data_IF_385446710627
#
_entry.id   IF_385446710627
#
_cell.length_a   1.000
_cell.length_b   1.000
_cell.length_c   1.000
_cell.angle_alpha   90.00
_cell.angle_beta   90.00
_cell.angle_gamma   90.00
#
_symmetry.space_group_name_H-M   'P 1'
#
loop_
_entity.id
_entity.type
_entity.pdbx_description
1 polymer ?
#
# COMPACT_ATOMS: atom_id res chain seq x y z
N UNK A 1 10.12 14.46 65.78
CA UNK A 1 8.72 12.79 66.12
C UNK A 1 8.69 11.67 64.84
N UNK A 2 9.86 11.30 64.66
CA UNK A 2 9.29 9.49 65.24
C UNK A 2 8.23 9.40 65.10
N UNK A 3 8.14 8.23 63.65
CA UNK A 3 8.00 7.15 63.87
C UNK A 3 7.74 6.81 62.40
N UNK A 4 8.21 6.36 61.66
CA UNK A 4 7.93 5.16 60.52
C UNK A 4 9.79 4.70 59.78
N UNK A 5 11.07 4.46 60.70
CA UNK A 5 11.62 3.47 60.27
C UNK A 5 11.58 2.12 60.93
N UNK A 6 11.59 1.50 60.07
CA UNK A 6 11.75 -0.35 59.91
C UNK A 6 11.02 -0.64 59.08
N UNK A 7 11.59 -1.05 57.78
CA UNK A 7 11.67 -2.72 57.51
C UNK A 7 11.89 -2.47 55.30
N UNK A 8 13.45 -1.97 55.02
CA UNK A 8 14.19 -1.97 54.44
C UNK A 8 15.39 -2.86 54.36
N UNK A 9 15.12 -3.98 54.61
CA UNK A 9 16.02 -5.08 54.39
C UNK A 9 15.78 -6.54 53.70
N UNK A 10 16.62 -6.62 52.76
CA UNK A 10 16.52 -7.85 51.79
C UNK A 10 15.41 -7.79 50.49
N UNK A 11 15.98 -7.59 49.31
CA UNK A 11 16.20 -8.39 48.51
C UNK A 11 17.58 -7.75 47.23
N UNK A 12 18.66 -7.80 47.34
CA UNK A 12 19.43 -7.75 46.49
C UNK A 12 19.24 -8.43 45.00
N UNK A 13 19.23 -8.32 44.62
CA UNK A 13 18.90 -9.30 42.87
C UNK A 13 19.81 -8.61 41.99
N UNK A 14 21.13 -9.19 42.15
CA UNK A 14 22.34 -9.26 41.18
C UNK A 14 21.70 -9.41 39.53
N UNK A 15 21.60 -8.29 38.54
CA UNK A 15 21.66 -9.02 37.39
C UNK A 15 22.40 -9.62 36.30
N UNK A 16 22.65 -10.59 36.77
CA UNK A 16 23.99 -11.57 35.70
C UNK A 16 23.54 -11.55 34.25
N UNK A 17 24.62 -11.47 33.88
CA UNK A 17 24.52 -10.81 31.86
C UNK A 17 24.05 -11.93 31.39
N UNK A 18 23.24 -11.80 30.74
CA UNK A 18 22.68 -12.84 29.33
C UNK A 18 23.74 -12.43 28.06
N UNK A 19 24.52 -13.39 27.89
CA UNK A 19 24.99 -13.36 26.86
C UNK A 19 24.07 -14.18 25.61
N UNK A 20 23.60 -13.18 24.79
CA UNK A 20 23.04 -13.40 23.69
C UNK A 20 23.96 -14.02 22.53
N UNK A 21 23.75 -15.41 22.48
CA UNK A 21 24.47 -16.28 20.96
C UNK A 21 23.53 -16.22 20.60
N UNK A 22 23.89 -15.80 19.14
CA UNK A 22 22.81 -16.88 18.05
C UNK A 22 21.88 -16.86 17.69
N UNK A 23 21.10 -16.19 16.90
CA UNK A 23 19.87 -15.90 16.26
C UNK A 23 19.09 -17.12 16.18
N UNK A 24 18.42 -17.84 16.57
CA UNK A 24 17.38 -18.88 16.64
C UNK A 24 16.46 -18.40 17.88
N UNK A 25 14.99 -17.97 17.39
CA UNK A 25 13.90 -17.19 18.72
C UNK A 25 13.53 -19.26 19.14
N UNK A 26 13.81 -19.27 20.72
CA UNK A 26 13.54 -20.42 21.27
C UNK A 26 12.23 -19.72 22.19
N UNK A 27 11.16 -20.25 22.28
CA UNK A 27 10.53 -20.27 23.30
C UNK A 27 10.82 -19.99 24.86
N UNK A 28 9.98 -18.97 25.86
CA UNK A 28 10.72 -18.60 26.93
C UNK A 28 10.60 -19.91 27.64
N UNK A 29 11.35 -20.60 28.12
CA UNK A 29 11.65 -22.02 28.96
C UNK A 29 11.07 -21.38 30.49
N UNK A 30 9.97 -21.41 30.96
CA UNK A 30 9.49 -21.12 32.49
C UNK A 30 10.40 -22.25 33.06
N UNK A 31 11.17 -21.87 34.10
CA UNK A 31 11.96 -23.13 34.67
C UNK A 31 11.00 -23.24 35.93
N UNK A 32 10.43 -24.12 36.37
CA UNK A 32 9.82 -24.18 37.59
C UNK A 32 10.49 -25.28 38.95
N UNK A 33 10.96 -24.49 39.65
CA UNK A 33 11.84 -25.14 40.60
C UNK A 33 10.96 -25.73 41.70
N UNK A 34 9.67 -26.42 41.69
CA UNK A 34 9.53 -27.66 42.56
C UNK A 34 8.15 -27.99 41.45
N UNK A 35 7.90 -29.51 41.82
CA UNK A 35 6.76 -29.21 41.66
C UNK A 35 5.16 -29.45 42.67
N UNK A 36 4.42 -28.67 42.42
CA UNK A 36 3.68 -28.68 43.03
C UNK A 36 2.47 -29.15 42.94
N UNK A 37 2.20 -30.37 42.86
CA UNK A 37 1.35 -31.64 42.48
C UNK A 37 -0.13 -30.33 42.59
N UNK A 38 -0.39 -29.89 40.71
CA UNK A 38 -1.68 -29.40 40.37
C UNK A 38 -2.38 -30.67 40.19
N UNK A 39 -4.19 -30.47 40.81
CA UNK A 39 -4.68 -31.96 40.15
C UNK A 39 -4.99 -31.36 38.44
N UNK A 40 -4.66 -33.03 37.68
CA UNK A 40 -4.62 -33.20 36.30
C UNK A 40 -5.80 -32.17 35.65
N UNK A 41 -7.04 -31.49 36.38
CA UNK A 41 -7.79 -31.03 35.87
C UNK A 41 -7.47 -29.61 35.30
N UNK A 42 -5.85 -28.91 36.15
CA UNK A 42 -5.88 -27.55 36.52
C UNK A 42 -4.76 -27.22 35.04
N UNK A 43 -4.03 -28.35 34.73
CA UNK A 43 -3.33 -28.62 33.56
C UNK A 43 -3.65 -28.83 31.77
N UNK A 44 -5.53 -29.38 32.16
CA UNK A 44 -5.37 -29.51 31.07
C UNK A 44 -6.87 -28.48 31.18
N UNK A 45 -6.67 -27.66 31.81
CA UNK A 45 -7.32 -26.35 31.38
C UNK A 45 -6.92 -25.04 31.11
N UNK A 46 -5.38 -25.37 31.63
CA UNK A 46 -4.37 -24.75 31.20
C UNK A 46 -4.06 -24.85 29.34
N UNK A 47 -4.03 -26.07 29.36
CA UNK A 47 -3.96 -26.72 28.12
C UNK A 47 -4.61 -26.18 27.37
N UNK A 48 -5.95 -26.04 27.77
CA UNK A 48 -7.13 -25.79 26.97
C UNK A 48 -6.61 -24.23 26.68
N UNK A 49 -6.59 -23.67 27.33
CA UNK A 49 -6.78 -22.27 27.37
C UNK A 49 -5.54 -21.65 26.45
N UNK A 50 -4.23 -22.19 26.18
CA UNK A 50 -3.50 -22.02 25.75
C UNK A 50 -3.55 -22.26 24.37
N UNK A 51 -4.28 -23.63 24.00
CA UNK A 51 -4.98 -23.93 22.69
C UNK A 51 -5.78 -22.95 22.16
N UNK A 52 -6.55 -22.40 23.09
CA UNK A 52 -7.34 -21.90 22.35
C UNK A 52 -7.46 -20.09 22.69
N UNK A 53 -5.90 -19.95 22.72
CA UNK A 53 -5.52 -18.24 22.81
C UNK A 53 -4.37 -18.35 21.44
N UNK A 54 -4.26 -20.07 21.04
CA UNK A 54 -3.08 -20.16 19.29
C UNK A 54 -3.83 -20.51 18.37
N UNK A 55 -4.95 -20.25 18.73
CA UNK A 55 -6.20 -20.47 17.59
C UNK A 55 -6.93 -19.42 17.19
N UNK A 56 -6.75 -17.94 17.92
CA UNK A 56 -7.02 -16.65 17.00
C UNK A 56 -5.56 -16.55 16.16
N UNK A 57 -5.74 -16.82 15.60
CA UNK A 57 -4.64 -16.26 14.30
C UNK A 57 -4.84 -14.75 14.52
N UNK A 58 -4.18 -13.99 14.96
CA UNK A 58 -4.51 -12.36 14.98
C UNK A 58 -4.51 -12.33 13.03
N UNK A 59 -5.75 -12.05 12.63
CA UNK A 59 -5.32 -11.71 10.97
C UNK A 59 -4.36 -10.77 10.90
N UNK A 60 -3.13 -10.79 10.63
CA UNK A 60 -2.31 -9.93 10.22
C UNK A 60 -2.90 -8.88 9.13
N UNK A 61 -3.09 -7.09 10.13
CA UNK A 61 -3.47 -6.12 9.59
C UNK A 61 -2.93 -6.00 8.31
N UNK A 62 -3.41 -6.15 6.88
CA UNK A 62 -3.27 -5.89 6.05
C UNK A 62 -3.97 -5.05 5.49
N UNK A 63 -2.70 -3.82 5.61
CA UNK A 63 -2.96 -2.91 4.71
C UNK A 63 -2.98 -2.32 3.48
N UNK A 64 -3.21 -1.62 2.65
CA UNK A 64 -3.16 -1.69 1.07
C UNK A 64 -2.99 0.03 0.70
N UNK A 65 -2.01 0.24 -0.52
CA UNK A 65 -1.93 1.74 -0.45
C UNK A 65 -2.24 1.68 -2.06
N UNK A 66 -3.78 2.42 -2.72
CA UNK A 66 -3.67 2.78 -4.19
C UNK A 66 -3.06 4.29 -4.17
N UNK A 67 -2.09 4.22 -5.76
CA UNK A 67 -1.71 5.58 -5.77
C UNK A 67 -2.35 5.82 -7.51
N UNK A 68 -2.98 6.92 -7.08
CA UNK A 68 -3.16 7.92 -8.35
C UNK A 68 -2.42 8.23 -8.84
N UNK A 69 -1.71 8.93 -10.39
CA UNK A 69 -0.46 9.33 -10.45
C UNK A 69 -1.04 10.67 -10.94
N UNK A 70 -0.50 12.28 -10.88
CA UNK A 70 -1.12 12.87 -11.41
C UNK A 70 -0.54 14.14 -11.27
N UNK A 71 -0.37 15.22 -12.11
CA UNK A 71 0.22 16.64 -11.32
C UNK A 71 -1.26 17.40 -10.55
N UNK A 72 -0.23 18.30 -9.67
CA UNK A 72 -1.69 19.08 -9.47
C UNK A 72 -1.51 20.60 -9.74
N UNK A 73 -3.06 21.30 -10.13
CA UNK A 73 -3.56 22.48 -10.69
C UNK A 73 -4.70 22.44 -11.52
N UNK A 74 -5.14 23.02 -11.84
CA UNK A 74 -6.31 22.82 -13.12
C UNK A 74 -6.17 22.99 -14.36
N UNK A 75 -5.20 22.89 -14.30
CA UNK A 75 -4.19 23.40 -16.43
C UNK A 75 -4.11 21.69 -15.93
N UNK A 76 -3.75 20.88 -15.41
CA UNK A 76 -3.30 19.56 -15.74
C UNK A 76 -4.76 18.64 -15.21
N UNK A 77 -6.04 18.85 -14.73
CA UNK A 77 -6.93 18.03 -14.31
C UNK A 77 -7.20 17.26 -15.41
N UNK A 78 -7.24 17.81 -17.14
CA UNK A 78 -7.89 17.00 -18.12
C UNK A 78 -6.60 16.31 -18.74
N UNK A 79 -5.49 16.57 -18.63
CA UNK A 79 -4.19 16.44 -19.11
C UNK A 79 -4.17 14.47 -19.42
N UNK A 80 -3.34 13.66 -19.88
CA UNK A 80 -2.90 12.38 -20.20
C UNK A 80 -1.86 11.74 -19.47
N UNK A 81 -1.52 13.02 -18.67
CA UNK A 81 -0.50 12.82 -16.98
C UNK A 81 -1.48 12.63 -15.91
N UNK A 82 -2.63 12.89 -15.68
CA UNK A 82 -3.38 12.99 -14.66
C UNK A 82 -4.46 11.82 -14.87
N UNK A 83 -4.35 11.01 -15.84
CA UNK A 83 -5.46 9.79 -15.90
C UNK A 83 -5.11 8.85 -14.52
N UNK A 84 -4.36 8.50 -13.87
CA UNK A 84 -3.80 8.02 -12.71
C UNK A 84 -5.17 9.07 -11.25
N UNK A 85 -4.75 10.12 -11.58
CA UNK A 85 -5.66 11.05 -10.62
C UNK A 85 -7.17 10.85 -10.89
N UNK A 86 -7.87 10.30 -12.01
CA UNK A 86 -9.15 10.14 -12.67
C UNK A 86 -9.51 8.94 -11.94
N UNK A 87 -8.22 7.61 -12.65
CA UNK A 87 -8.60 6.46 -11.88
C UNK A 87 -9.05 6.34 -10.04
N UNK A 88 -7.96 6.90 -9.71
CA UNK A 88 -8.01 6.66 -7.97
C UNK A 88 -9.21 7.48 -7.46
N UNK A 89 -10.01 8.80 -8.16
CA UNK A 89 -11.38 9.61 -8.20
C UNK A 89 -12.22 8.33 -8.22
N UNK A 90 -12.37 7.73 -9.19
CA UNK A 90 -13.48 6.91 -9.61
C UNK A 90 -13.04 5.94 -8.58
N UNK A 91 -12.62 5.26 -8.00
CA UNK A 91 -12.05 4.01 -7.13
C UNK A 91 -12.79 4.91 -5.49
N UNK A 92 -12.39 5.85 -5.05
CA UNK A 92 -12.77 6.93 -4.13
C UNK A 92 -14.89 6.77 -4.21
N UNK A 93 -15.13 7.30 -5.61
CA UNK A 93 -16.51 7.48 -5.60
C UNK A 93 -16.98 6.01 -5.10
N UNK A 94 -16.95 5.22 -6.22
CA UNK A 94 -16.37 3.47 -5.73
C UNK A 94 -17.56 3.05 -4.35
N UNK A 95 -15.99 3.38 -3.55
CA UNK A 95 -15.94 3.41 -1.85
C UNK A 95 -16.85 4.00 -1.20
N UNK A 96 -17.73 5.13 -2.03
CA UNK A 96 -18.10 6.50 -1.26
C UNK A 96 -17.44 6.87 -0.47
N UNK A 97 -16.27 7.16 -0.58
CA UNK A 97 -15.54 7.99 0.41
C UNK A 97 -14.55 9.48 -0.53
N UNK A 98 -14.01 10.26 0.05
CA UNK A 98 -13.28 11.82 -0.12
C UNK A 98 -11.93 11.66 0.43
N UNK A 99 -11.10 11.82 -1.03
CA UNK A 99 -9.85 11.95 -0.69
C UNK A 99 -9.33 14.06 -0.66
N UNK A 100 -9.70 13.73 1.24
CA UNK A 100 -9.82 15.23 1.25
C UNK A 100 -8.51 15.77 2.16
N UNK A 101 -7.88 14.65 2.74
CA UNK A 101 -7.24 14.56 4.22
C UNK A 101 -5.52 15.20 3.30
N UNK A 102 -4.85 16.76 3.66
CA UNK A 102 -4.09 16.85 3.36
C UNK A 102 -2.72 16.30 4.66
N UNK A 103 -2.20 15.30 4.03
CA UNK A 103 -0.74 14.93 4.46
C UNK A 103 0.48 14.14 3.88
N UNK A 104 1.61 13.83 4.12
CA UNK A 104 2.27 13.47 3.32
C UNK A 104 2.64 13.48 1.81
N UNK A 105 2.48 14.53 1.96
CA UNK A 105 2.85 15.91 0.34
C UNK A 105 1.70 15.22 -0.16
N UNK A 106 0.35 15.14 -0.13
CA UNK A 106 -0.37 14.26 -1.10
C UNK A 106 -2.04 14.46 -0.14
N UNK A 107 -3.16 14.49 -1.02
CA UNK A 107 -4.20 14.15 -0.57
C UNK A 107 -4.69 13.27 -0.21
N UNK A 108 -5.11 12.37 0.65
CA UNK A 108 -5.59 10.86 1.12
C UNK A 108 -6.88 10.31 1.11
N UNK A 109 -7.02 9.37 0.97
CA UNK A 109 -8.14 8.78 2.32
C UNK A 109 -7.91 7.67 2.51
N UNK A 110 -8.48 7.12 3.72
CA UNK A 110 -8.66 5.74 4.59
C UNK A 110 -9.77 5.12 4.87
N UNK A 111 -9.87 4.01 4.25
CA UNK A 111 -11.19 3.11 4.60
C UNK A 111 -10.74 1.73 5.21
N UNK A 112 -11.69 1.29 6.27
CA UNK A 112 -11.46 0.10 6.52
C UNK A 112 -11.80 -0.78 5.53
N UNK A 113 -11.17 -1.90 5.21
CA UNK A 113 -11.05 -2.85 4.70
C UNK A 113 -10.62 -4.25 4.79
N UNK A 114 -11.77 -5.26 4.55
CA UNK A 114 -11.06 -7.29 5.04
C UNK A 114 -10.40 -7.16 6.14
N UNK A 115 -10.35 -6.59 7.51
CA UNK A 115 -9.78 -6.60 8.73
C UNK A 115 -8.17 -5.65 8.84
N UNK A 116 -8.02 -4.81 7.64
CA UNK A 116 -7.04 -4.17 7.33
C UNK A 116 -7.19 -2.47 7.15
N UNK A 117 -6.82 -2.02 6.51
CA UNK A 117 -6.91 -0.32 6.38
C UNK A 117 -6.63 -0.31 4.22
N UNK A 118 -7.12 0.13 3.88
CA UNK A 118 -6.86 0.66 2.55
C UNK A 118 -6.68 2.11 2.15
N UNK A 119 -5.57 2.69 1.87
CA UNK A 119 -5.22 4.45 1.88
C UNK A 119 -5.67 4.42 0.01
N UNK A 120 -5.97 5.59 -0.27
CA UNK A 120 -5.88 6.25 -1.14
C UNK A 120 -5.44 7.47 -1.56
N UNK A 121 -4.05 7.54 -2.01
CA UNK A 121 -3.47 8.62 -2.43
C UNK A 121 -3.18 9.53 -3.89
N UNK A 122 -3.82 10.34 -3.94
CA UNK A 122 -3.11 11.32 -4.70
C UNK A 122 -1.77 12.47 -4.50
N UNK A 123 -0.49 11.68 -4.75
CA UNK A 123 0.38 12.89 -4.57
C UNK A 123 0.11 14.55 -5.23
N UNK A 124 0.55 15.73 -4.44
CA UNK A 124 0.37 16.82 -4.32
C UNK A 124 1.55 17.08 -4.88
N UNK A 125 2.80 16.53 -4.94
CA UNK A 125 4.36 16.95 -5.38
C UNK A 125 3.98 16.97 -7.17
N UNK A 126 4.56 17.65 -8.08
CA UNK A 126 4.72 17.19 -9.39
C UNK A 126 5.28 16.01 -9.33
N UNK A 127 5.00 14.90 -11.00
CA UNK A 127 5.64 14.03 -11.60
C UNK A 127 6.29 13.50 -11.12
N UNK A 128 7.72 13.75 -11.39
CA UNK A 128 9.02 13.28 -10.80
C UNK A 128 9.69 13.47 -9.14
N UNK A 129 8.53 13.67 -8.72
CA UNK A 129 8.35 13.81 -7.14
C UNK A 129 7.59 12.76 -6.11
N UNK A 130 6.65 12.48 -7.35
CA UNK A 130 5.32 11.39 -6.68
C UNK A 130 6.07 10.63 -5.46
N UNK A 131 7.10 9.67 -5.70
CA UNK A 131 7.84 9.26 -4.70
C UNK A 131 7.77 9.52 -3.38
N UNK A 132 8.26 10.81 -3.18
CA UNK A 132 8.01 11.14 -1.77
C UNK A 132 6.89 11.11 -0.93
N UNK A 133 5.61 11.13 -1.77
CA UNK A 133 4.22 11.17 -1.05
C UNK A 133 4.20 9.86 -0.68
N UNK A 134 4.48 8.98 -1.72
CA UNK A 134 4.11 7.60 -1.59
C UNK A 134 5.37 6.87 -0.35
N UNK A 135 6.41 7.36 -0.08
CA UNK A 135 7.54 6.98 0.95
C UNK A 135 6.60 7.18 2.02
N UNK A 136 6.60 8.53 2.30
CA UNK A 136 5.55 8.89 3.82
C UNK A 136 4.60 8.59 4.01
N UNK A 137 3.89 8.29 3.30
CA UNK A 137 2.55 7.75 3.73
C UNK A 137 2.77 5.50 4.05
N UNK A 138 3.79 4.95 3.00
CA UNK A 138 3.68 3.87 3.27
C UNK A 138 4.66 3.38 4.62
N UNK A 139 5.50 3.92 5.00
CA UNK A 139 6.45 4.28 5.92
C UNK A 139 5.56 4.03 7.47
N UNK A 140 4.89 5.30 7.29
CA UNK A 140 4.07 5.85 8.53
C UNK A 140 2.88 4.40 8.62
N UNK A 141 2.15 4.11 7.66
CA UNK A 141 1.25 2.95 8.03
C UNK A 141 1.72 1.63 7.96
N UNK A 142 2.76 1.81 8.09
CA UNK A 142 3.49 0.13 7.64
C UNK A 142 3.14 -0.85 5.92
N UNK A 143 3.36 -0.23 4.78
CA UNK A 143 2.55 -0.80 3.45
C UNK A 143 3.28 -1.05 2.65
N UNK A 144 3.87 -2.40 2.59
CA UNK A 144 4.99 -2.70 1.82
C UNK A 144 4.93 -2.52 0.49
N UNK A 145 6.07 -2.49 -0.12
CA UNK A 145 5.83 -1.64 -1.98
C UNK A 145 5.05 -3.30 -2.65
N UNK A 146 4.76 -4.57 -2.72
CA UNK A 146 4.19 -5.65 -3.01
C UNK A 146 2.81 -4.96 -2.59
N UNK A 147 2.16 -4.12 -1.53
CA UNK A 147 0.79 -4.03 -1.54
C UNK A 147 0.57 -2.60 -1.72
N UNK A 148 1.55 -1.75 -2.88
CA UNK A 148 1.29 -0.78 -3.37
C UNK A 148 1.13 -0.54 -4.69
N UNK A 149 -0.45 -0.20 -5.12
CA UNK A 149 -0.94 -0.66 -6.54
C UNK A 149 -0.79 0.85 -7.31
N UNK A 150 0.02 0.89 -8.00
CA UNK A 150 -0.01 2.74 -9.06
C UNK A 150 -1.06 2.58 -9.98
N UNK A 151 -1.77 3.59 -10.03
CA UNK A 151 -2.28 3.82 -11.46
C UNK A 151 -1.61 4.92 -11.88
N UNK A 152 -1.17 5.05 -13.26
CA UNK A 152 -0.69 5.87 -14.29
C UNK A 152 -0.74 5.59 -15.39
N UNK A 153 -0.67 7.12 -16.47
CA UNK A 153 -0.83 7.11 -17.98
C UNK A 153 0.63 6.32 -18.57
N UNK A 154 0.11 5.41 -20.25
CA UNK A 154 1.05 4.76 -20.62
C UNK A 154 1.19 5.33 -21.82
N UNK A 155 1.70 5.58 -22.69
CA UNK A 155 2.07 5.79 -24.30
C UNK A 155 2.10 4.98 -25.08
N UNK A 156 2.89 3.88 -25.16
CA UNK A 156 2.56 2.84 -25.31
C UNK A 156 1.08 1.82 -25.97
N UNK A 157 0.15 2.41 -25.30
CA UNK A 157 -1.03 1.63 -25.27
C UNK A 157 -2.14 2.86 -25.66
N UNK A 158 -3.09 2.60 -26.36
CA UNK A 158 -3.75 2.96 -27.20
C UNK A 158 -4.85 3.35 -25.99
N UNK A 159 -5.85 4.73 -26.05
CA UNK A 159 -6.93 5.08 -25.50
C UNK A 159 -7.90 4.26 -25.20
N UNK A 160 -8.31 3.62 -23.80
CA UNK A 160 -9.50 2.69 -24.07
C UNK A 160 -8.51 0.98 -23.47
N UNK A 161 -7.12 1.14 -23.29
CA UNK A 161 -6.56 -0.27 -22.95
C UNK A 161 -5.98 0.15 -21.99
N UNK A 162 -6.19 -0.96 -21.25
CA UNK A 162 -5.27 -1.38 -19.90
C UNK A 162 -4.10 -2.69 -19.95
N UNK A 163 -3.03 -2.08 -19.28
CA UNK A 163 -1.72 -3.32 -19.00
C UNK A 163 -1.40 -3.53 -17.21
N UNK A 164 -1.91 -4.53 -16.67
CA UNK A 164 -1.56 -4.61 -15.70
C UNK A 164 -0.23 -5.46 -15.23
N UNK A 165 0.59 -5.11 -15.06
CA UNK A 165 2.12 -5.68 -14.52
C UNK A 165 1.99 -5.61 -12.82
N UNK A 166 2.65 -6.94 -12.45
CA UNK A 166 3.30 -7.20 -10.92
C UNK A 166 4.54 -6.11 -10.54
N UNK A 167 5.25 -6.14 -11.68
CA UNK A 167 6.43 -5.64 -11.41
C UNK A 167 7.23 -4.65 -12.47
N UNK A 168 8.30 -4.04 -12.26
CA UNK A 168 8.99 -3.72 -13.83
C UNK A 168 9.96 -2.38 -13.67
N UNK A 169 10.02 -1.79 -14.73
CA UNK A 169 11.17 -0.76 -14.66
C UNK A 169 10.19 0.47 -15.04
N UNK A 170 10.24 1.72 -14.72
CA UNK A 170 9.86 2.82 -14.97
C UNK A 170 9.01 2.98 -16.47
N UNK A 171 9.87 2.37 -17.25
CA UNK A 171 9.52 2.32 -18.94
C UNK A 171 9.43 4.08 -19.60
N UNK A 172 10.12 4.93 -18.87
CA UNK A 172 10.31 6.31 -19.06
C UNK A 172 9.24 7.36 -18.38
N UNK A 173 8.31 6.78 -17.67
CA UNK A 173 7.66 7.30 -16.99
C UNK A 173 7.95 7.79 -15.30
N UNK A 174 7.90 9.60 -15.26
CA UNK A 174 8.80 10.21 -14.64
C UNK A 174 8.38 9.71 -13.02
N UNK A 175 7.11 9.39 -12.48
CA UNK A 175 6.61 9.26 -11.37
C UNK A 175 6.78 8.01 -11.13
N UNK A 176 6.87 6.85 -11.97
CA UNK A 176 7.57 5.49 -11.99
C UNK A 176 8.85 5.89 -11.12
N UNK A 177 9.53 6.55 -12.21
CA UNK A 177 11.05 6.63 -11.62
C UNK A 177 11.10 7.14 -10.05
N UNK A 178 10.58 7.84 -9.82
CA UNK A 178 10.13 8.98 -8.61
C UNK A 178 10.07 7.29 -7.26
N UNK A 179 8.87 6.91 -8.09
CA UNK A 179 8.57 6.06 -6.56
C UNK A 179 9.61 4.78 -6.71
N UNK A 180 10.20 4.70 -7.71
CA UNK A 180 11.42 3.01 -7.61
C UNK A 180 12.71 4.12 -6.82
N UNK A 181 12.82 5.03 -6.98
CA UNK A 181 13.92 5.80 -6.33
C UNK A 181 13.57 5.89 -5.29
N UNK A 182 12.17 6.36 -4.98
CA UNK A 182 12.40 6.46 -2.72
C UNK A 182 11.99 5.17 -2.39
N UNK A 183 11.60 4.42 -2.81
CA UNK A 183 10.71 2.84 -2.31
C UNK A 183 12.31 2.25 -2.35
N UNK A 184 13.04 2.02 -3.19
CA UNK A 184 14.53 1.09 -2.93
C UNK A 184 14.08 -0.12 -3.72
N UNK A 185 12.46 0.20 -4.31
CA UNK A 185 11.83 -1.61 -5.00
C UNK A 185 11.38 -1.30 -6.20
N UNK A 186 10.90 -1.96 -7.34
CA UNK A 186 9.94 -2.08 -8.38
C UNK A 186 9.01 -3.09 -7.86
N UNK A 187 9.08 -3.94 -7.44
CA UNK A 187 8.11 -4.58 -6.68
C UNK A 187 6.57 -4.37 -6.23
N UNK A 188 5.65 -3.87 -7.50
CA UNK A 188 4.71 -3.58 -6.77
C UNK A 188 4.03 -3.00 -8.12
N UNK A 189 2.46 -3.64 -7.91
CA UNK A 189 1.63 -3.60 -8.71
C UNK A 189 1.62 -2.71 -10.18
N UNK A 190 0.77 -2.55 -11.19
CA UNK A 190 0.63 -1.11 -11.64
C UNK A 190 -0.20 -1.34 -12.64
N UNK A 191 -1.25 -0.58 -12.72
CA UNK A 191 -2.22 -0.78 -13.69
C UNK A 191 -2.48 0.53 -14.66
N UNK A 192 -1.46 0.19 -15.62
CA UNK A 192 -1.07 1.24 -16.80
C UNK A 192 -2.50 1.48 -17.69
N UNK A 193 -2.64 2.81 -17.62
CA UNK A 193 -3.75 3.22 -18.53
C UNK A 193 -3.12 4.01 -19.91
N UNK A 194 -3.77 3.29 -20.62
CA UNK A 194 -3.75 3.46 -22.26
C UNK A 194 -3.59 5.28 -22.56
N UNK A 195 -3.35 6.45 -23.09
CA UNK A 195 -3.12 7.27 -23.74
C UNK A 195 -2.85 7.64 -24.98
N UNK A 196 -2.22 6.76 -25.61
CA UNK A 196 -2.07 6.82 -26.98
C UNK A 196 -0.72 7.26 -27.27
N UNK A 197 0.26 7.03 -28.56
CA UNK A 197 1.29 7.27 -28.50
C UNK A 197 1.56 9.12 -29.07
N UNK A 198 2.40 9.50 -29.12
CA UNK A 198 2.83 10.83 -29.62
C UNK A 198 2.53 10.78 -31.16
N UNK A 199 2.18 12.57 -31.84
CA UNK A 199 1.46 12.43 -33.00
C UNK A 199 2.72 11.78 -33.97
N UNK A 200 4.07 12.02 -33.71
CA UNK A 200 4.98 11.97 -34.18
C UNK A 200 5.81 12.27 -33.64
N UNK A 201 7.60 10.91 -34.15
CA UNK A 201 8.77 11.10 -33.48
C UNK A 201 9.30 12.24 -33.21
N UNK A 202 9.24 13.51 -33.87
CA UNK A 202 10.08 14.88 -33.03
C UNK A 202 9.00 15.37 -32.22
N UNK A 203 8.27 14.94 -32.02
CA UNK A 203 6.81 15.75 -30.95
C UNK A 203 7.36 15.26 -29.16
N UNK A 204 7.38 16.62 -28.87
CA UNK A 204 7.96 16.33 -27.39
C UNK A 204 7.21 15.60 -26.50
N UNK A 205 7.32 14.76 -25.71
CA UNK A 205 7.15 14.04 -25.03
C UNK A 205 6.14 14.74 -23.74
N UNK A 206 6.52 15.85 -22.91
CA UNK A 206 6.24 16.16 -22.37
C UNK A 206 5.27 16.69 -22.21
N UNK A 207 5.28 17.92 -23.32
CA UNK A 207 4.18 18.25 -24.40
C UNK A 207 2.62 17.32 -24.51
N UNK A 208 2.99 16.29 -25.11
CA UNK A 208 2.28 15.32 -25.32
C UNK A 208 1.30 14.90 -23.81
N UNK A 209 2.20 14.44 -22.81
CA UNK A 209 1.72 13.91 -21.87
C UNK A 209 0.97 15.17 -20.68
N UNK A 210 1.15 16.16 -21.21
CA UNK A 210 0.53 17.47 -20.54
C UNK A 210 -0.67 17.82 -21.46
N UNK A 211 -0.82 17.24 -22.86
CA UNK A 211 -1.59 17.45 -23.69
C UNK A 211 -3.36 16.94 -22.78
N UNK A 212 -4.56 17.59 -23.25
CA UNK A 212 -5.58 17.20 -23.53
C UNK A 212 -6.21 16.04 -24.35
N UNK A 213 -7.16 15.51 -24.14
CA UNK A 213 -7.62 13.96 -25.08
C UNK A 213 -8.51 14.69 -25.79
N UNK A 214 -8.69 14.41 -27.15
CA UNK A 214 -9.68 14.78 -28.07
C UNK A 214 -10.90 14.38 -27.45
N UNK A 215 -12.07 14.64 -28.32
CA UNK A 215 -13.77 13.86 -27.50
C UNK A 215 -13.73 12.25 -28.10
N UNK A 216 -13.09 12.08 -28.86
CA UNK A 216 -13.14 10.36 -29.71
C UNK A 216 -12.65 9.76 -28.70
N UNK A 217 -10.71 10.26 -28.36
CA UNK A 217 -10.27 9.83 -27.25
C UNK A 217 -10.85 9.95 -26.07
N UNK A 218 -11.29 10.46 -25.71
CA UNK A 218 -12.27 10.67 -24.11
C UNK A 218 -13.21 9.17 -23.99
N UNK A 219 -13.98 9.20 -25.24
CA UNK A 219 -14.91 8.90 -25.39
C UNK A 219 -14.59 7.19 -24.41
N UNK A 220 -13.44 6.99 -25.33
CA UNK A 220 -12.65 5.36 -25.01
C UNK A 220 -12.10 5.70 -23.61
N UNK A 221 -11.43 6.60 -23.24
CA UNK A 221 -11.02 6.73 -21.84
C UNK A 221 -12.03 6.19 -20.57
N UNK A 222 -12.90 7.14 -21.35
CA UNK A 222 -13.83 6.90 -19.50
C UNK A 222 -14.59 5.62 -19.57
N UNK A 223 -14.51 4.18 -19.91
CA UNK A 223 -15.02 2.96 -19.33
C UNK A 223 -13.39 2.65 -19.45
N UNK A 224 -12.58 2.89 -19.33
CA UNK A 224 -10.67 2.39 -19.04
C UNK A 224 -11.06 3.01 -17.94
N UNK A 225 -11.09 4.23 -17.39
CA UNK A 225 -10.84 4.59 -16.23
C UNK A 225 -11.66 3.62 -15.21
N UNK A 226 -12.46 3.60 -15.78
CA UNK A 226 -14.01 2.73 -14.19
C UNK A 226 -12.97 1.25 -14.51
N UNK A 227 -12.63 0.70 -15.49
CA UNK A 227 -12.42 -0.76 -15.64
C UNK A 227 -11.09 -0.92 -15.14
N UNK A 228 -9.74 0.52 -14.79
CA UNK A 228 -8.86 0.82 -14.01
C UNK A 228 -8.95 0.72 -12.62
N UNK A 229 -10.45 1.00 -12.08
CA UNK A 229 -10.50 1.73 -10.46
C UNK A 229 -10.90 -0.15 -10.10
N UNK A 230 -11.60 -0.68 -11.01
CA UNK A 230 -12.26 -1.68 -10.95
C UNK A 230 -10.90 -3.56 -10.61
N UNK A 231 -9.65 -3.24 -11.80
CA UNK A 231 -8.57 -3.65 -11.73
C UNK A 231 -7.65 -3.00 -10.43
N UNK A 232 -7.95 -2.38 -9.93
CA UNK A 232 -6.80 -1.85 -8.66
C UNK A 232 -7.66 -2.85 -7.55
N UNK A 233 -9.31 -2.89 -7.75
CA UNK A 233 -9.94 -3.50 -5.98
C UNK A 233 -9.28 -4.72 -6.38
N UNK A 234 -9.44 -5.69 -7.64
CA UNK A 234 -9.15 -6.83 -8.12
C UNK A 234 -8.04 -7.42 -7.77
N UNK A 235 -6.94 -6.49 -7.52
CA UNK A 235 -5.74 -7.00 -7.46
C UNK A 235 -5.23 -7.09 -6.34
N UNK A 236 -6.31 -6.35 -5.40
CA UNK A 236 -6.24 -6.09 -3.27
C UNK A 236 -6.96 -7.56 -3.38
N UNK A 237 -8.23 -7.92 -4.01
CA UNK A 237 -8.95 -8.80 -3.57
C UNK A 237 -8.50 -10.53 -4.47
N UNK A 238 -8.35 -10.58 -5.32
CA UNK A 238 -7.86 -11.78 -6.14
C UNK A 238 -6.67 -12.00 -6.58
N UNK A 239 -5.69 -11.18 -6.44
CA UNK A 239 -4.50 -10.86 -6.51
C UNK A 239 -4.15 -10.65 -8.67
N UNK A 240 -2.90 -10.16 -8.83
CA UNK A 240 -2.42 -9.72 -10.11
C UNK A 240 -2.66 -10.53 -11.29
N UNK A 241 -2.68 -11.97 -11.19
CA UNK A 241 -3.19 -12.86 -12.30
C UNK A 241 -4.39 -12.55 -12.65
N UNK A 242 -5.20 -12.49 -11.81
CA UNK A 242 -6.89 -12.83 -11.90
C UNK A 242 -7.02 -11.39 -12.66
N UNK A 243 -6.54 -10.95 -11.82
CA UNK A 243 -7.10 -8.98 -11.85
C UNK A 243 -5.92 -8.69 -14.04
N UNK A 244 -4.99 -9.64 -14.14
CA UNK A 244 -4.73 -9.37 -15.50
C UNK A 244 -5.28 -10.06 -16.43
N UNK A 245 -5.80 -11.36 -16.12
CA UNK A 245 -6.75 -11.96 -17.13
C UNK A 245 -7.99 -11.28 -17.35
N UNK A 246 -8.59 -10.52 -16.35
CA UNK A 246 -10.00 -10.09 -16.50
C UNK A 246 -9.75 -8.52 -17.22
N UNK A 247 -8.46 -7.83 -16.99
CA UNK A 247 -8.69 -6.25 -17.01
C UNK A 247 -8.06 -6.07 -17.86
N UNK A 248 -6.70 -6.59 -18.06
CA UNK A 248 -5.87 -6.13 -19.48
C UNK A 248 -6.27 -6.10 -20.73
N UNK A 249 -5.96 -5.63 -21.69
CA UNK A 249 -6.34 -5.05 -22.92
C UNK A 249 -7.29 -4.13 -23.56
N UNK A 250 -8.25 -4.12 -24.55
CA UNK A 250 -9.43 -3.49 -24.56
C UNK A 250 -10.67 -3.30 -24.10
N UNK A 251 -10.92 -2.30 -23.53
CA UNK A 251 -13.12 -3.66 -23.57
C UNK A 251 -13.87 -3.49 -24.07
#
# INVERSE_FOLDING_TARGET
>A
MDIYRKQSDQMDAHPSEINVGDGTMAAPYIYIKKPLAFPAFYAIFILKYYVHKDNTTMKEQVNWLIVGLGNPGREYEKTRHNAGWRAIDRIAEKLNVKIDKLKFQGLYAQVNYEGGKLFLLKPQTYMNLSGRSVLQLSAFFKVPPARIIVLFDDISLEPGRLRLRKDGSAGGHNGIKSIIQELGSQDFPRVKIGVGAKPHPDYDLADWVLSTFTAQEEKALVPAIDRAADAALCIMEKGIAEASNRYSGKA
#
